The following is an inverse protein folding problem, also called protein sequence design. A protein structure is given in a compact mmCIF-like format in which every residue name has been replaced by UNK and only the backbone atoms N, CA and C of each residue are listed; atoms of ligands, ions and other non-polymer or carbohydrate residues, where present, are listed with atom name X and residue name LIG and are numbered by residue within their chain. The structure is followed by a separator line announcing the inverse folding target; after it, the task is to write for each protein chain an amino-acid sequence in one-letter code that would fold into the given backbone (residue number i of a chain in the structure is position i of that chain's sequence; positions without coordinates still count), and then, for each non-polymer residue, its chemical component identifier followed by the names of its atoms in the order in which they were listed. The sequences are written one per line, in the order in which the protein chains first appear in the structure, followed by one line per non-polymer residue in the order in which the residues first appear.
data_IF_923874649831
#
_entry.id   IF_923874649831
#
_cell.length_a   1.000
_cell.length_b   1.000
_cell.length_c   1.000
_cell.angle_alpha   90.00
_cell.angle_beta   90.00
_cell.angle_gamma   90.00
#
_symmetry.space_group_name_H-M   'P 1'
#
loop_
_entity.id
_entity.type
_entity.pdbx_description
1 polymer ?
#
# COMPACT_ATOMS: atom_id res chain seq x y z
N UNK A 1 -27.03 39.11 50.50
CA UNK A 1 -26.89 39.85 49.69
C UNK A 1 -25.61 40.61 49.13
N UNK A 2 -24.60 40.43 50.15
CA UNK A 2 -23.08 41.03 49.80
C UNK A 2 -22.21 40.48 49.03
N UNK A 3 -22.34 38.99 48.78
CA UNK A 3 -21.90 37.68 48.04
C UNK A 3 -22.28 38.02 46.48
N UNK A 4 -23.71 38.33 46.08
CA UNK A 4 -23.99 38.68 44.74
C UNK A 4 -23.37 40.35 44.11
N UNK A 5 -23.66 40.80 45.46
CA UNK A 5 -22.74 42.20 44.42
C UNK A 5 -20.67 41.87 44.75
N UNK A 6 -20.25 40.89 44.69
CA UNK A 6 -18.98 40.82 44.67
C UNK A 6 -18.54 39.64 43.10
N UNK A 7 -20.15 39.30 42.31
CA UNK A 7 -19.44 38.44 40.84
C UNK A 7 -19.70 39.72 39.98
N UNK A 8 -18.57 39.81 39.42
CA UNK A 8 -18.58 41.24 38.19
C UNK A 8 -19.63 40.58 36.97
N UNK A 9 -20.71 41.05 37.13
CA UNK A 9 -21.80 40.92 36.10
C UNK A 9 -21.15 41.07 34.42
N UNK A 10 -20.07 41.44 34.48
CA UNK A 10 -19.29 41.38 33.51
C UNK A 10 -18.72 40.05 32.54
N UNK A 11 -18.43 39.61 33.44
CA UNK A 11 -17.42 38.48 33.35
C UNK A 11 -17.55 36.95 32.47
N UNK A 12 -19.08 36.39 32.03
CA UNK A 12 -19.53 35.77 31.35
C UNK A 12 -19.17 36.48 30.11
N UNK A 13 -19.90 37.91 29.96
CA UNK A 13 -19.50 38.44 28.66
C UNK A 13 -18.04 38.17 28.06
N UNK A 14 -17.19 38.80 29.19
CA UNK A 14 -15.78 39.01 28.57
C UNK A 14 -15.16 37.46 27.95
N UNK A 15 -15.67 36.16 28.96
CA UNK A 15 -15.17 35.19 28.40
C UNK A 15 -15.96 34.42 27.48
N UNK A 16 -17.17 34.74 26.86
CA UNK A 16 -17.36 34.65 25.87
C UNK A 16 -17.29 35.23 24.55
N UNK A 17 -16.40 36.42 24.58
CA UNK A 17 -15.99 37.17 23.51
C UNK A 17 -14.27 36.52 23.27
N UNK A 18 -13.40 36.30 24.77
CA UNK A 18 -12.33 35.96 24.40
C UNK A 18 -12.29 34.30 23.31
N UNK A 19 -13.54 33.58 23.89
CA UNK A 19 -13.73 32.52 23.45
C UNK A 19 -14.15 32.28 21.81
N UNK A 20 -14.85 33.28 21.65
CA UNK A 20 -15.14 33.62 20.08
C UNK A 20 -14.38 34.00 19.11
N UNK A 21 -13.33 34.97 19.93
CA UNK A 21 -12.00 35.50 18.99
C UNK A 21 -10.67 34.14 19.00
N UNK A 22 -10.61 33.21 19.87
CA UNK A 22 -10.06 31.96 19.86
C UNK A 22 -10.40 31.11 18.84
N UNK A 23 -12.00 31.03 18.70
CA UNK A 23 -12.67 30.26 17.68
C UNK A 23 -12.55 31.07 16.26
N UNK A 24 -12.05 32.47 15.85
CA UNK A 24 -12.30 32.78 14.83
C UNK A 24 -10.59 32.87 14.24
N UNK A 25 -9.76 32.89 15.46
CA UNK A 25 -7.79 32.42 14.93
C UNK A 25 -8.00 30.93 14.65
N UNK A 26 -8.74 30.36 15.49
CA UNK A 26 -8.50 28.43 14.85
C UNK A 26 -9.36 28.29 13.31
N UNK A 27 -10.48 28.87 13.40
CA UNK A 27 -11.05 28.84 11.95
C UNK A 27 -9.53 28.97 10.70
N UNK A 28 -8.85 29.83 10.89
CA UNK A 28 -8.09 30.83 10.05
C UNK A 28 -6.61 29.85 9.68
N UNK A 29 -6.53 28.41 10.76
CA UNK A 29 -5.76 27.47 10.20
C UNK A 29 -6.45 26.02 10.20
N UNK A 30 -8.02 26.10 9.87
CA UNK A 30 -8.57 25.06 8.99
C UNK A 30 -9.59 23.96 10.06
N UNK A 31 -9.24 25.09 11.51
CA UNK A 31 -10.35 23.88 12.54
C UNK A 31 -11.71 24.27 12.55
N UNK A 32 -12.54 23.20 12.94
CA UNK A 32 -13.80 23.42 13.22
C UNK A 32 -14.25 22.73 14.45
N UNK A 33 -14.72 24.20 15.14
CA UNK A 33 -15.00 23.98 16.29
C UNK A 33 -16.66 23.62 16.32
N UNK A 34 -17.41 23.17 17.06
CA UNK A 34 -18.78 22.87 16.96
C UNK A 34 -19.43 23.60 18.01
N UNK A 35 -18.71 23.61 19.28
CA UNK A 35 -19.07 24.06 20.48
C UNK A 35 -18.03 25.26 21.25
N UNK A 36 -18.51 26.40 21.82
CA UNK A 36 -17.94 27.57 22.04
C UNK A 36 -16.65 27.02 23.68
N UNK A 37 -17.40 26.10 24.51
CA UNK A 37 -16.62 25.41 25.56
C UNK A 37 -15.17 24.52 25.20
N UNK A 38 -15.66 23.91 24.01
CA UNK A 38 -14.55 22.93 23.58
C UNK A 38 -13.19 23.57 23.18
N UNK A 39 -13.01 24.95 23.42
CA UNK A 39 -11.84 25.59 23.22
C UNK A 39 -11.23 25.70 24.36
N UNK A 40 -12.08 26.08 25.36
CA UNK A 40 -11.36 25.83 26.84
C UNK A 40 -10.67 24.81 27.14
N UNK A 41 -11.46 23.42 27.16
CA UNK A 41 -11.19 21.83 27.54
C UNK A 41 -9.63 21.82 26.39
N UNK A 42 -9.74 22.08 25.26
CA UNK A 42 -8.89 21.40 24.42
C UNK A 42 -7.39 22.84 24.83
N UNK A 43 -7.46 23.60 25.41
CA UNK A 43 -6.76 24.03 26.06
C UNK A 43 -5.79 23.61 27.13
N UNK A 44 -6.43 22.92 27.66
CA UNK A 44 -6.27 22.06 28.87
C UNK A 44 -5.69 20.74 28.62
N UNK A 45 -5.77 20.08 27.38
CA UNK A 45 -5.06 18.94 27.31
C UNK A 45 -3.71 18.60 27.08
N UNK A 46 -3.62 17.71 28.18
CA UNK A 46 -1.90 16.80 28.47
C UNK A 46 -1.45 15.59 27.44
N UNK A 47 -2.57 15.38 27.28
CA UNK A 47 -2.32 14.11 26.30
C UNK A 47 -3.55 14.46 25.17
N UNK A 48 -2.22 13.96 23.54
CA UNK A 48 -3.25 14.02 22.55
C UNK A 48 -3.13 12.61 22.12
N UNK A 49 -4.07 12.11 21.89
CA UNK A 49 -4.57 10.84 20.99
C UNK A 49 -4.91 11.06 19.16
N UNK A 50 -3.84 10.65 18.26
CA UNK A 50 -3.99 10.79 17.47
C UNK A 50 -3.89 9.64 16.60
N UNK A 51 -4.97 9.35 15.26
CA UNK A 51 -5.30 7.95 14.83
C UNK A 51 -3.21 8.70 13.56
N UNK A 52 -3.12 6.93 13.00
CA UNK A 52 -2.14 7.66 11.98
C UNK A 52 -2.48 7.55 10.87
N UNK A 53 -3.52 6.89 10.20
CA UNK A 53 -3.68 6.66 8.92
C UNK A 53 -4.98 8.26 8.74
N UNK A 54 -4.20 8.78 7.51
CA UNK A 54 -5.23 10.10 6.25
C UNK A 54 -5.16 11.23 7.81
N UNK A 55 -4.14 10.84 8.90
CA UNK A 55 -3.81 12.31 10.08
C UNK A 55 -2.54 12.88 10.07
N UNK A 56 -1.45 11.76 10.60
CA UNK A 56 -0.05 11.80 10.26
C UNK A 56 0.13 11.34 9.29
N UNK A 57 -0.44 10.69 8.06
CA UNK A 57 0.01 9.96 6.97
C UNK A 57 -1.14 10.82 6.12
N UNK A 58 -0.95 10.94 4.46
CA UNK A 58 -1.87 11.15 3.69
C UNK A 58 -2.45 10.02 3.01
N UNK A 59 -2.50 8.94 3.87
CA UNK A 59 -3.35 7.56 3.34
C UNK A 59 -2.70 7.31 2.13
N UNK A 60 -1.37 7.40 1.07
CA UNK A 60 -0.52 7.34 0.04
C UNK A 60 -0.07 6.58 0.27
N UNK A 61 0.42 5.27 -0.46
CA UNK A 61 1.30 4.70 -0.43
C UNK A 61 2.26 5.19 -1.40
N UNK A 62 3.51 4.69 -1.29
CA UNK A 62 4.69 4.52 -2.58
C UNK A 62 5.98 3.40 -2.58
N UNK A 63 5.84 3.07 -3.91
CA UNK A 63 6.99 1.93 -4.15
C UNK A 63 8.12 2.62 -3.98
N UNK A 64 9.06 1.97 -3.22
CA UNK A 64 10.16 2.67 -2.74
C UNK A 64 11.57 2.14 -3.25
N UNK A 65 11.50 0.95 -2.76
CA UNK A 65 12.45 0.07 -3.63
C UNK A 65 12.06 -1.28 -4.16
N UNK A 66 12.73 -2.11 -4.83
CA UNK A 66 12.45 -3.55 -5.37
C UNK A 66 13.84 -4.18 -5.14
N UNK A 67 13.64 -5.12 -4.93
CA UNK A 67 14.32 -6.59 -5.25
C UNK A 67 14.24 -7.40 -6.35
N UNK A 68 15.17 -7.17 -7.20
CA UNK A 68 15.40 -8.07 -8.62
C UNK A 68 16.53 -8.56 -8.40
N UNK A 69 16.82 -9.64 -9.55
CA UNK A 69 17.73 -10.40 -9.87
C UNK A 69 18.59 -10.50 -8.90
N UNK A 70 18.91 -10.50 -8.01
CA UNK A 70 19.46 -10.49 -6.62
C UNK A 70 20.34 -9.51 -5.93
N UNK A 71 19.64 -7.92 -6.27
CA UNK A 71 19.79 -6.52 -6.47
C UNK A 71 18.53 -6.13 -5.75
N UNK A 72 19.06 -4.43 -4.36
CA UNK A 72 17.51 -3.76 -4.20
C UNK A 72 18.38 -2.69 -5.60
N UNK A 73 17.15 -2.22 -5.99
CA UNK A 73 16.82 -0.84 -6.76
C UNK A 73 15.95 0.01 -6.45
N UNK A 74 16.01 1.16 -7.04
CA UNK A 74 14.56 1.80 -6.78
C UNK A 74 13.39 1.60 -8.08
N UNK A 75 12.68 1.78 -7.63
CA UNK A 75 11.77 1.83 -8.90
C UNK A 75 12.11 1.65 -10.35
N UNK A 76 12.62 3.07 -9.92
CA UNK A 76 12.95 4.29 -11.25
C UNK A 76 14.42 3.36 -12.23
N UNK A 77 14.87 2.17 -11.12
CA UNK A 77 15.83 1.84 -12.66
C UNK A 77 15.78 0.35 -13.17
N UNK A 78 14.09 0.39 -12.82
CA UNK A 78 13.98 -0.90 -13.11
C UNK A 78 13.62 -0.74 -15.10
N UNK A 79 13.77 -1.80 -16.03
CA UNK A 79 13.56 -2.00 -17.07
C UNK A 79 12.06 -2.11 -17.66
N UNK A 80 11.56 -1.87 -18.08
CA UNK A 80 9.94 -2.60 -18.81
C UNK A 80 10.00 -3.80 -19.82
N UNK A 81 10.97 -4.06 -20.48
CA UNK A 81 11.47 -5.17 -21.01
C UNK A 81 12.35 -6.28 -20.40
N UNK A 82 12.99 -5.92 -19.34
CA UNK A 82 13.93 -6.96 -18.42
C UNK A 82 12.83 -7.74 -17.17
N UNK A 83 12.04 -6.54 -16.96
CA UNK A 83 11.08 -6.65 -15.03
C UNK A 83 9.81 -6.53 -15.83
N UNK A 84 9.29 -7.14 -17.21
CA UNK A 84 7.86 -7.22 -17.92
C UNK A 84 7.02 -8.10 -16.40
N UNK A 85 7.36 -9.31 -16.58
CA UNK A 85 6.96 -10.19 -15.59
C UNK A 85 6.24 -9.30 -14.26
N UNK A 86 6.94 -8.74 -13.73
CA UNK A 86 7.15 -7.65 -12.16
C UNK A 86 5.56 -6.57 -12.71
N UNK A 87 5.81 -5.90 -13.65
CA UNK A 87 5.26 -4.92 -13.85
C UNK A 87 3.94 -5.09 -14.10
N UNK A 88 4.10 -6.54 -15.11
CA UNK A 88 2.69 -6.37 -15.65
C UNK A 88 1.92 -7.41 -14.71
N UNK A 89 2.60 -8.27 -13.76
CA UNK A 89 1.64 -9.22 -12.81
C UNK A 89 1.60 -7.85 -11.81
N UNK A 90 1.93 -7.03 -11.13
CA UNK A 90 1.26 -6.45 -9.95
C UNK A 90 0.25 -5.27 -10.72
N UNK A 91 0.19 -5.26 -11.99
CA UNK A 91 -1.24 -4.55 -13.00
C UNK A 91 -2.23 -5.35 -13.21
N UNK A 92 -1.77 -6.73 -13.23
CA UNK A 92 -3.48 -7.77 -13.49
C UNK A 92 -3.38 -8.16 -12.25
N UNK A 93 -2.63 -8.58 -11.02
CA UNK A 93 -3.31 -8.90 -9.72
C UNK A 93 -3.23 -7.77 -8.96
N UNK A 94 -4.35 -7.08 -9.52
CA UNK A 94 -4.58 -5.95 -8.81
C UNK A 94 -6.30 -5.92 -9.02
N UNK A 95 -7.08 -4.84 -7.67
CA UNK A 95 -8.38 -4.76 -7.50
C UNK A 95 -8.96 -3.31 -7.87
N UNK A 96 -7.78 -2.42 -7.62
CA UNK A 96 -7.48 -1.17 -7.84
C UNK A 96 -7.65 -0.38 -8.78
N UNK A 97 -8.31 0.82 -8.83
CA UNK A 97 -8.81 1.55 -10.87
C UNK A 97 -7.50 3.20 -10.41
N UNK A 98 -6.69 3.62 -11.44
CA UNK A 98 -6.66 4.53 -11.68
C UNK A 98 -7.00 5.69 -12.74
N UNK A 99 -8.16 5.38 -13.38
CA UNK A 99 -8.67 5.70 -14.37
C UNK A 99 -10.15 6.61 -13.46
N UNK A 100 -9.84 7.64 -13.95
CA UNK A 100 -10.78 8.98 -13.13
C UNK A 100 -11.04 8.90 -12.07
N UNK A 101 -11.70 8.65 -11.01
CA UNK A 101 -11.91 8.12 -9.40
C UNK A 101 -11.03 7.21 -8.97
N UNK A 102 -9.77 7.71 -8.30
CA UNK A 102 -9.12 6.57 -8.06
C UNK A 102 -9.27 5.90 -6.58
N UNK A 103 -9.77 4.41 -6.92
CA UNK A 103 -10.54 3.76 -6.16
C UNK A 103 -9.57 2.41 -5.31
N UNK A 104 -9.75 1.95 -4.55
CA UNK A 104 -9.00 0.54 -3.97
C UNK A 104 -7.86 1.07 -2.59
N UNK A 105 -7.46 -0.10 -2.35
CA UNK A 105 -6.40 -0.39 -1.65
C UNK A 105 -5.40 0.39 -1.73
N UNK A 106 -4.41 1.23 -0.95
CA UNK A 106 -3.59 2.63 -1.18
C UNK A 106 -2.34 1.83 -1.54
N UNK A 107 -1.78 0.40 -1.08
CA UNK A 107 -0.87 -0.28 -1.83
C UNK A 107 -0.99 -0.54 -3.00
N UNK A 108 -2.61 -1.16 -3.46
CA UNK A 108 -2.61 -1.35 -4.76
C UNK A 108 -2.50 -0.23 -5.79
N UNK A 109 -2.83 1.06 -5.20
CA UNK A 109 -2.88 2.16 -5.95
C UNK A 109 -1.13 2.84 -6.57
N UNK A 110 -0.62 2.22 -5.33
CA UNK A 110 0.95 2.18 -5.71
C UNK A 110 1.57 1.31 -6.51
N UNK A 111 0.88 0.07 -6.67
CA UNK A 111 1.61 -0.66 -7.88
C UNK A 111 0.95 0.07 -9.45
N UNK A 112 0.20 0.69 -9.27
CA UNK A 112 -0.83 0.94 -10.34
C UNK A 112 0.03 2.24 -10.81
N UNK A 113 0.12 3.38 -10.22
CA UNK A 113 0.91 4.41 -10.07
C UNK A 113 2.63 3.95 -10.52
N UNK A 114 3.12 3.18 -9.77
CA UNK A 114 4.34 2.21 -10.75
C UNK A 114 4.29 1.68 -12.08
N UNK A 115 3.59 1.05 -12.27
CA UNK A 115 3.42 0.45 -13.44
C UNK A 115 3.11 1.08 -14.72
N UNK A 116 1.96 2.37 -14.32
CA UNK A 116 2.01 3.54 -15.25
C UNK A 116 3.37 4.54 -15.54
N UNK A 117 4.28 4.55 -15.02
CA UNK A 117 5.39 5.08 -14.69
C UNK A 117 5.99 4.56 -15.83
N UNK A 118 5.94 3.54 -16.07
CA UNK A 118 6.40 2.25 -17.40
C UNK A 118 5.50 2.33 -18.84
N UNK A 119 4.47 3.07 -18.63
CA UNK A 119 3.37 3.10 -19.74
C UNK A 119 2.69 1.81 -19.82
N UNK A 120 2.89 1.55 -18.72
CA UNK A 120 2.04 0.12 -18.53
C UNK A 120 0.40 0.73 -17.85
N UNK A 121 -0.57 0.29 -18.83
CA UNK A 121 -1.91 0.46 -18.10
C UNK A 121 -2.87 -0.97 -17.65
N UNK A 122 -3.18 -0.72 -16.56
CA UNK A 122 -4.36 -2.33 -16.50
C UNK A 122 -5.22 -2.61 -17.65
N UNK A 123 -5.61 -1.88 -17.83
CA UNK A 123 -6.83 -1.68 -18.79
C UNK A 123 -6.50 -2.36 -20.06
N UNK A 124 -5.08 -2.02 -20.52
CA UNK A 124 -4.63 -2.74 -22.00
C UNK A 124 -4.01 -3.46 -21.82
N UNK A 125 -3.53 -3.68 -20.73
CA UNK A 125 -3.10 -5.46 -20.21
C UNK A 125 -4.66 -6.52 -19.96
N UNK A 126 -5.80 -5.88 -19.96
CA UNK A 126 -6.75 -7.08 -19.86
C UNK A 126 -7.43 -7.38 -21.08
N UNK A 127 -7.05 -6.30 -21.92
CA UNK A 127 -7.75 -6.80 -23.39
C UNK A 127 -6.37 -7.78 -24.08
N UNK A 128 -5.28 -7.81 -23.55
CA UNK A 128 -4.76 -8.79 -24.48
C UNK A 128 -4.44 -10.19 -23.57
N UNK A 129 -4.86 -9.74 -22.16
CA UNK A 129 -4.48 -11.11 -20.48
C UNK A 129 -5.68 -11.25 -20.14
N UNK A 130 -6.80 -10.92 -20.56
CA UNK A 130 -8.37 -10.97 -19.94
C UNK A 130 -8.18 -12.16 -18.24
N UNK A 131 -8.90 -11.15 -17.51
CA UNK A 131 -8.72 -12.05 -16.34
C UNK A 131 -9.76 -13.11 -16.52
N UNK A 132 -9.93 -14.42 -16.04
CA UNK A 132 -10.95 -15.71 -16.23
C UNK A 132 -11.52 -16.11 -15.11
N UNK A 133 -10.34 -16.08 -13.99
CA UNK A 133 -10.73 -16.46 -12.90
C UNK A 133 -10.00 -15.63 -11.60
N UNK A 134 -10.72 -15.82 -10.43
CA UNK A 134 -9.20 -15.33 -9.21
C UNK A 134 -9.80 -16.13 -7.83
N UNK A 135 -8.88 -15.64 -7.25
CA UNK A 135 -8.80 -16.01 -5.37
C UNK A 135 -8.67 -15.03 -5.00
N UNK A 136 -9.58 -14.23 -4.28
CA UNK A 136 -9.43 -13.03 -3.54
C UNK A 136 -8.79 -12.90 -2.34
N UNK A 137 -8.22 -11.67 -1.92
CA UNK A 137 -7.51 -11.84 -1.17
C UNK A 137 -8.18 -12.34 0.37
N UNK A 138 -7.15 -13.18 0.76
CA UNK A 138 -7.47 -13.48 2.40
C UNK A 138 -6.58 -13.16 3.31
N UNK A 139 -6.91 -12.39 4.53
CA UNK A 139 -6.00 -12.36 5.61
C UNK A 139 -5.57 -13.49 6.50
N UNK A 140 -5.64 -14.52 6.27
CA UNK A 140 -5.24 -15.87 6.55
C UNK A 140 -4.20 -16.25 5.57
N UNK A 141 -4.91 -16.79 4.44
CA UNK A 141 -3.53 -16.82 3.60
C UNK A 141 -2.92 -15.39 3.12
N UNK A 142 -3.16 -14.32 3.21
CA UNK A 142 -2.23 -13.40 3.35
C UNK A 142 -1.86 -13.07 1.55
N UNK A 143 -2.45 -13.69 0.90
CA UNK A 143 -2.31 -13.70 -0.81
C UNK A 143 -3.35 -13.55 -1.48
N UNK A 144 -3.47 -13.09 -2.56
CA UNK A 144 -4.32 -13.37 -3.50
C UNK A 144 -4.15 -13.86 -5.05
N UNK A 145 -4.99 -14.15 -5.77
CA UNK A 145 -4.39 -15.23 -6.75
C UNK A 145 -5.14 -14.75 -8.03
N UNK A 146 -4.93 -14.08 -9.42
CA UNK A 146 -5.28 -14.25 -10.51
C UNK A 146 -5.12 -14.81 -11.70
N UNK A 147 -5.97 -15.35 -12.51
CA UNK A 147 -5.78 -16.19 -13.50
C UNK A 147 -5.97 -15.49 -14.99
N UNK A 148 -5.22 -15.30 -15.76
CA UNK A 148 -5.14 -14.77 -16.88
C UNK A 148 -4.96 -15.67 -18.25
N UNK A 149 -5.68 -15.45 -19.52
CA UNK A 149 -5.55 -15.49 -20.14
C UNK A 149 -4.78 -15.56 -21.43
N UNK A 150 -4.02 -15.89 -21.70
CA UNK A 150 -2.63 -15.11 -23.06
C UNK A 150 -3.31 -15.89 -24.25
N UNK A 151 -2.43 -15.25 -25.17
CA UNK A 151 -2.35 -15.93 -27.01
C UNK A 151 -1.93 -17.34 -26.87
N UNK A 152 -0.96 -17.53 -26.14
CA UNK A 152 -0.40 -19.00 -26.54
C UNK A 152 -0.85 -19.76 -24.90
N UNK A 153 -0.95 -19.43 -23.96
CA UNK A 153 -0.69 -19.89 -22.72
C UNK A 153 -1.26 -19.02 -21.78
N UNK A 154 -2.08 -19.84 -20.42
CA UNK A 154 -2.27 -18.73 -19.60
C UNK A 154 -1.65 -18.51 -18.63
N UNK A 155 -1.86 -17.23 -17.77
CA UNK A 155 -0.67 -17.14 -17.08
C UNK A 155 -1.21 -16.95 -15.41
N UNK A 156 -1.12 -17.14 -14.09
CA UNK A 156 -1.73 -16.91 -13.07
C UNK A 156 -0.22 -16.31 -12.11
N UNK A 157 -1.14 -15.10 -11.51
CA UNK A 157 -0.18 -14.37 -10.72
C UNK A 157 -0.52 -14.22 -9.19
N UNK A 158 0.21 -15.06 -8.46
CA UNK A 158 0.08 -14.47 -7.22
C UNK A 158 0.65 -13.49 -6.40
N UNK A 159 -0.01 -12.85 -5.61
CA UNK A 159 0.55 -11.67 -4.62
C UNK A 159 0.19 -11.97 -3.50
N UNK A 160 1.56 -10.97 -2.91
CA UNK A 160 1.20 -11.49 -0.52
C UNK A 160 2.37 -11.56 -0.27
N UNK A 161 2.09 -11.60 1.26
CA UNK A 161 3.20 -11.77 1.75
C UNK A 161 4.08 -12.58 1.17
N UNK A 162 5.84 -11.82 1.86
CA UNK A 162 6.79 -12.54 1.04
C UNK A 162 6.79 -14.06 1.35
N UNK A 163 6.93 -14.27 2.57
CA UNK A 163 6.76 -15.19 3.54
C UNK A 163 6.10 -16.41 2.92
N UNK A 164 4.46 -16.17 2.59
CA UNK A 164 3.82 -17.31 1.97
C UNK A 164 4.46 -17.42 0.53
N UNK A 165 4.64 -16.24 -0.15
CA UNK A 165 5.10 -16.58 -1.87
C UNK A 165 6.08 -17.41 -1.80
N UNK A 166 7.14 -16.96 -1.00
CA UNK A 166 8.33 -17.64 -0.50
C UNK A 166 8.16 -19.49 -0.76
N UNK A 167 7.62 -19.16 0.84
CA UNK A 167 7.30 -20.69 0.43
C UNK A 167 7.15 -21.82 -0.57
N UNK A 168 5.95 -21.23 -1.24
CA UNK A 168 5.16 -21.42 -2.07
C UNK A 168 5.77 -21.82 -2.72
N UNK A 169 7.15 -21.04 -3.80
CA UNK A 169 8.09 -20.91 -4.67
C UNK A 169 8.83 -22.39 -4.97
N UNK A 170 8.86 -23.02 -6.05
CA UNK A 170 9.68 -24.05 -6.38
C UNK A 170 10.38 -23.41 -7.60
N UNK A 171 10.89 -22.56 -8.05
CA UNK A 171 11.74 -21.83 -8.73
C UNK A 171 11.90 -20.34 -8.48
N UNK A 172 12.66 -19.67 -9.27
CA UNK A 172 13.22 -18.22 -9.34
C UNK A 172 13.42 -17.64 -10.55
N UNK A 173 12.82 -16.60 -10.89
CA UNK A 173 12.79 -16.02 -12.23
C UNK A 173 14.23 -14.87 -12.29
N UNK A 174 15.28 -15.46 -12.54
CA UNK A 174 16.78 -14.91 -12.77
C UNK A 174 17.23 -14.57 -14.05
N UNK A 175 17.41 -13.73 -14.45
CA UNK A 175 18.88 -13.47 -15.82
C UNK A 175 17.48 -13.24 -17.07
N UNK A 176 16.01 -13.43 -16.76
CA UNK A 176 14.85 -13.68 -17.86
C UNK A 176 14.81 -14.88 -18.15
N UNK A 177 15.18 -16.41 -17.05
CA UNK A 177 15.06 -17.62 -17.28
C UNK A 177 14.29 -17.99 -15.90
N UNK A 178 13.80 -19.16 -15.87
CA UNK A 178 13.34 -19.99 -15.20
C UNK A 178 14.17 -20.85 -14.20
N UNK A 179 14.97 -20.70 -13.27
CA UNK A 179 15.36 -21.91 -12.61
C UNK A 179 14.92 -22.28 -11.06
N UNK A 180 15.72 -23.30 -10.51
CA UNK A 180 14.87 -24.08 -9.41
C UNK A 180 15.33 -23.33 -8.47
N UNK A 181 14.52 -23.11 -7.11
CA UNK A 181 14.80 -22.52 -6.09
C UNK A 181 15.70 -23.43 -4.96
N UNK A 182 16.61 -22.83 -5.33
CA UNK A 182 17.83 -23.79 -3.63
C UNK A 182 17.49 -23.29 -2.69
N UNK A 183 17.83 -23.76 -1.62
CA UNK A 183 17.82 -23.46 -0.27
C UNK A 183 18.99 -22.40 0.39
N UNK A 184 19.41 -22.45 -0.81
CA UNK A 184 20.54 -20.84 -1.01
C UNK A 184 20.19 -19.95 -1.22
N UNK A 185 19.59 -19.71 -2.29
CA UNK A 185 18.27 -18.58 -3.03
C UNK A 185 17.28 -17.96 -2.03
N UNK A 186 16.89 -19.11 -1.49
CA UNK A 186 15.93 -18.95 -0.73
C UNK A 186 16.41 -18.38 0.43
N UNK A 187 17.33 -18.36 1.52
CA UNK A 187 18.39 -17.93 1.82
C UNK A 187 18.56 -16.32 1.88
N UNK A 188 19.12 -16.41 0.48
CA UNK A 188 19.33 -14.85 0.12
C UNK A 188 18.10 -14.07 0.07
N UNK A 189 17.23 -14.35 -0.60
CA UNK A 189 15.93 -14.10 -0.71
C UNK A 189 15.19 -13.36 0.73
N UNK A 190 14.95 -14.19 1.98
CA UNK A 190 14.63 -14.29 3.36
C UNK A 190 15.42 -13.32 4.04
N UNK A 191 16.17 -12.98 3.97
CA UNK A 191 17.81 -12.16 4.65
C UNK A 191 17.40 -10.83 3.78
N UNK A 192 17.15 -10.49 2.80
CA UNK A 192 16.40 -9.20 2.22
C UNK A 192 14.79 -8.62 2.37
N UNK A 193 14.07 -9.65 2.42
CA UNK A 193 12.84 -9.63 3.46
C UNK A 193 12.89 -9.45 4.58
N UNK A 194 13.67 -10.02 5.45
CA UNK A 194 14.14 -9.28 6.58
C UNK A 194 14.61 -8.12 7.12
N UNK A 195 15.44 -7.59 6.21
CA UNK A 195 16.27 -6.20 6.30
C UNK A 195 15.07 -5.24 5.75
N UNK A 196 14.34 -5.53 4.79
CA UNK A 196 12.94 -4.75 4.16
C UNK A 196 12.25 -4.76 5.56
N UNK A 197 11.64 -5.57 5.83
CA UNK A 197 10.82 -5.88 7.41
C UNK A 197 11.19 -4.68 8.15
N UNK A 198 12.87 -5.14 8.73
CA UNK A 198 13.59 -4.14 9.73
C UNK A 198 13.38 -2.60 9.59
N UNK A 199 13.08 -2.16 8.94
CA UNK A 199 12.70 -0.57 8.53
C UNK A 199 10.96 0.00 8.14
N UNK A 200 10.10 -0.96 8.97
CA UNK A 200 9.24 -1.32 9.33
C UNK A 200 8.13 -0.67 8.42
N UNK A 201 8.71 -0.89 7.32
CA UNK A 201 7.87 -1.17 5.36
C UNK A 201 7.26 -2.24 5.12
N UNK A 202 5.88 -1.81 4.57
CA UNK A 202 4.85 -2.66 4.01
C UNK A 202 6.10 -4.01 2.77
N UNK A 203 6.04 -4.93 2.67
CA UNK A 203 6.85 -5.79 1.87
C UNK A 203 5.79 -6.80 1.25
N UNK A 204 5.85 -6.72 -0.15
CA UNK A 204 5.12 -7.28 -1.15
C UNK A 204 6.03 -8.57 -1.57
N UNK A 205 5.37 -9.89 -1.89
CA UNK A 205 6.21 -10.51 -3.22
C UNK A 205 5.23 -10.75 -4.14
N UNK A 206 5.76 -10.85 -5.23
CA UNK A 206 4.86 -11.36 -6.48
C UNK A 206 5.54 -13.00 -6.98
N UNK A 207 4.82 -13.78 -7.21
CA UNK A 207 4.98 -14.84 -7.97
C UNK A 207 4.14 -15.44 -9.15
N UNK A 208 4.55 -16.48 -10.21
CA UNK A 208 3.33 -16.59 -11.33
C UNK A 208 3.63 -18.08 -11.38
N UNK A 209 2.90 -18.52 -12.28
CA UNK A 209 2.72 -20.00 -12.94
C UNK A 209 2.57 -19.31 -14.28
N UNK A 210 3.17 -19.79 -15.26
CA UNK A 210 3.35 -20.37 -16.69
C UNK A 210 4.33 -21.20 -17.65
N UNK A 211 2.90 -22.26 -18.21
CA UNK A 211 1.80 -22.35 -18.09
C UNK A 211 0.94 -22.45 -16.80
N UNK A 212 -0.17 -22.16 -17.17
CA UNK A 212 -0.68 -22.01 -15.78
C UNK A 212 -2.29 -23.05 -16.12
N UNK A 213 -2.60 -23.91 -15.49
CA UNK A 213 -3.38 -24.78 -15.86
C UNK A 213 -4.93 -24.86 -14.59
N UNK A 214 -5.07 -23.38 -14.01
CA UNK A 214 -5.87 -22.97 -13.27
C UNK A 214 -5.74 -22.51 -12.32
N UNK A 215 -6.14 -22.03 -11.25
CA UNK A 215 -5.72 -21.53 -9.89
C UNK A 215 -5.57 -22.61 -9.10
N UNK A 216 -3.92 -22.38 -9.02
CA UNK A 216 -3.35 -23.00 -8.24
C UNK A 216 -1.93 -22.38 -7.14
N UNK A 217 -2.07 -22.37 -5.75
CA UNK A 217 -0.77 -21.16 -5.22
C UNK A 217 -0.13 -21.95 -4.68
N UNK A 218 1.01 -23.27 -5.38
CA UNK A 218 1.85 -24.03 -5.20
C UNK A 218 2.60 -24.16 -6.38
N UNK A 219 4.29 -24.39 -6.00
CA UNK A 219 5.09 -24.44 -7.40
C UNK A 219 4.97 -23.05 -8.02
N UNK A 220 4.71 -22.33 -7.26
CA UNK A 220 5.11 -20.88 -7.79
C UNK A 220 6.95 -20.50 -8.73
N UNK A 221 7.19 -19.73 -9.66
CA UNK A 221 7.93 -18.79 -10.15
C UNK A 221 7.79 -17.80 -9.07
N UNK A 222 9.20 -17.31 -8.03
CA UNK A 222 8.82 -16.49 -7.19
C UNK A 222 9.75 -15.13 -8.38
N UNK A 223 8.80 -13.91 -8.33
CA UNK A 223 9.23 -12.90 -9.46
C UNK A 223 10.68 -12.22 -8.93
N UNK A 224 9.61 -11.08 -7.62
CA UNK A 224 10.46 -10.26 -6.91
C UNK A 224 9.80 -10.16 -5.80
N UNK A 225 10.12 -9.25 -4.99
CA UNK A 225 9.89 -8.33 -3.84
C UNK A 225 9.68 -7.39 -3.89
N UNK A 226 8.93 -5.90 -3.30
CA UNK A 226 9.02 -5.24 -3.11
C UNK A 226 8.57 -4.10 -2.03
N UNK A 227 8.67 -3.03 -1.68
CA UNK A 227 8.87 -2.18 -0.62
C UNK A 227 7.56 -0.94 -0.09
N UNK A 228 6.93 -0.56 0.55
CA UNK A 228 6.19 0.53 0.46
C UNK A 228 6.51 1.36 1.71
N UNK A 229 6.08 2.57 1.52
CA UNK A 229 6.10 3.61 2.67
C UNK A 229 4.81 4.18 2.73
N UNK A 230 4.01 4.74 3.85
CA UNK A 230 2.76 5.40 3.61
C UNK A 230 3.70 6.94 3.95
N UNK A 231 3.20 7.49 3.01
CA UNK A 231 3.30 9.31 2.78
C UNK A 231 2.23 10.09 3.91
#
# INVERSE_FOLDING_TARGET
SLAVAAVPEGLPAIVTMVLALSVSRMVKVNTIVKRLPSVETLGCVSVVCSDKTGTLTQNRMTVTKCYTDGKICEPKRLNRRKDRYFLEGYALCNDASIRGERIGDPTELALLDMAAGFEIQRERLEESFPRTQEIAFDSERKMMTTLHRGEKENVSYTKGSPDEILERSAFLLEGGGRIPMTPEKRREIDQVIHAFTGEALRVLALGMRNPASGLKENGLTFIRSEEHTSE
#
